data_IF_393552998844
#
_entry.id   IF_393552998844
#
_cell.length_a   1.000
_cell.length_b   1.000
_cell.length_c   1.000
_cell.angle_alpha   90.00
_cell.angle_beta   90.00
_cell.angle_gamma   90.00
#
_symmetry.space_group_name_H-M   'P 1'
#
loop_
_entity.id
_entity.type
_entity.pdbx_description
1 polymer ?
#
# COMPACT_ATOMS: atom_id res chain seq x y z
N UNK A 1 -6.86 -8.61 -16.07
CA UNK A 1 -6.22 -9.25 -14.22
C UNK A 1 -7.71 -9.88 -13.70
N UNK A 2 -8.07 -11.13 -12.83
CA UNK A 2 -9.28 -10.77 -12.76
C UNK A 2 -9.27 -9.88 -11.27
N UNK A 3 -10.20 -9.55 -10.65
CA UNK A 3 -10.39 -8.42 -9.67
C UNK A 3 -10.97 -9.31 -8.22
N UNK A 4 -10.08 -8.61 -7.36
CA UNK A 4 -10.19 -8.96 -5.92
C UNK A 4 -11.05 -8.18 -4.84
N UNK A 5 -11.53 -9.13 -3.80
CA UNK A 5 -11.62 -8.41 -3.02
C UNK A 5 -10.90 -8.59 -1.41
N UNK A 6 -10.28 -7.79 -1.71
CA UNK A 6 -9.20 -8.18 -0.40
C UNK A 6 -9.79 -7.48 0.89
N UNK A 7 -9.93 -8.07 2.14
CA UNK A 7 -10.21 -7.95 3.88
C UNK A 7 -8.63 -7.67 4.42
N UNK A 8 -7.98 -7.04 4.72
CA UNK A 8 -7.11 -6.81 5.52
C UNK A 8 -6.92 -7.28 7.24
N UNK A 9 -6.72 -8.49 7.66
CA UNK A 9 -7.09 -8.40 9.26
C UNK A 9 -6.30 -8.30 9.90
N UNK A 10 -4.82 -8.05 9.65
CA UNK A 10 -3.41 -7.72 10.54
C UNK A 10 -2.61 -7.56 9.57
N UNK A 11 -1.86 -6.45 9.92
CA UNK A 11 -1.06 -5.99 9.37
C UNK A 11 0.57 -6.54 9.56
N UNK A 12 1.59 -6.95 9.57
CA UNK A 12 2.69 -7.54 9.69
C UNK A 12 4.13 -7.17 10.15
N UNK A 13 4.44 -6.80 8.73
CA UNK A 13 5.51 -5.63 8.92
C UNK A 13 5.66 -4.69 7.15
N UNK A 14 6.16 -3.63 7.53
CA UNK A 14 6.26 -3.27 6.25
C UNK A 14 8.10 -2.83 6.14
N UNK A 15 8.44 -3.04 4.71
CA UNK A 15 9.39 -2.55 4.27
C UNK A 15 9.74 -1.82 3.11
N UNK A 16 11.02 -1.25 3.04
CA UNK A 16 11.29 -0.69 1.47
C UNK A 16 12.41 -1.65 0.72
N UNK A 17 11.58 -2.38 -0.22
CA UNK A 17 12.94 -3.08 -0.90
C UNK A 17 12.87 -2.34 -2.79
N UNK A 18 14.25 -2.82 -3.26
CA UNK A 18 14.43 -1.88 -4.84
C UNK A 18 13.25 -0.69 -5.38
N UNK A 19 12.80 -0.27 -4.56
CA UNK A 19 11.81 1.08 -4.91
C UNK A 19 10.09 0.53 -4.67
N UNK A 20 10.49 -0.39 -4.13
CA UNK A 20 8.68 -1.04 -3.85
C UNK A 20 8.61 -0.77 -1.97
N UNK A 21 7.25 -0.65 -1.75
CA UNK A 21 6.81 -0.81 -0.61
C UNK A 21 6.63 -1.96 0.03
N UNK A 22 7.00 -3.30 0.38
CA UNK A 22 6.59 -4.03 0.85
C UNK A 22 5.41 -4.56 1.34
N UNK A 23 4.94 -4.66 1.90
CA UNK A 23 3.59 -5.20 2.99
C UNK A 23 3.28 -6.45 3.25
N UNK A 24 3.68 -7.46 4.23
CA UNK A 24 3.26 -8.59 4.78
C UNK A 24 2.18 -8.57 5.55
N UNK A 25 1.07 -8.77 5.15
CA UNK A 25 -0.74 -9.02 6.40
C UNK A 25 -1.08 -10.31 5.93
N UNK A 26 -1.90 -10.34 7.00
CA UNK A 26 -2.74 -11.37 6.98
C UNK A 26 -4.13 -10.75 6.14
N UNK A 27 -5.25 -11.77 4.84
CA UNK A 27 -6.05 -11.23 4.32
C UNK A 27 -6.91 -12.20 3.80
N UNK A 28 -8.23 -11.53 4.22
CA UNK A 28 -9.25 -12.79 2.82
C UNK A 28 -9.31 -12.34 1.79
N UNK A 29 -9.24 -12.99 1.24
CA UNK A 29 -8.86 -13.03 -0.69
C UNK A 29 -10.16 -13.53 -1.44
N UNK A 30 -11.31 -12.89 -2.14
CA UNK A 30 -12.23 -13.17 -2.53
C UNK A 30 -12.57 -12.83 -3.91
N UNK A 31 -12.43 -13.70 -4.65
CA UNK A 31 -12.91 -13.38 -6.18
C UNK A 31 -14.19 -12.57 -6.59
N UNK A 32 -13.90 -11.35 -6.96
CA UNK A 32 -15.00 -10.36 -7.62
C UNK A 32 -15.60 -10.71 -8.65
N UNK A 33 -17.01 -11.27 -8.52
CA UNK A 33 -17.50 -11.29 -9.99
C UNK A 33 -17.77 -9.91 -10.53
N UNK A 34 -17.22 -9.81 -11.76
CA UNK A 34 -17.44 -9.02 -12.99
C UNK A 34 -18.51 -8.45 -12.83
N UNK A 35 -18.85 -7.24 -12.42
CA UNK A 35 -19.88 -6.73 -12.68
C UNK A 35 -20.00 -5.22 -13.94
N UNK A 36 -20.86 -6.01 -14.71
CA UNK A 36 -20.89 -4.61 -16.10
C UNK A 36 -20.47 -3.87 -15.94
N UNK A 37 -20.93 -3.14 -14.87
CA UNK A 37 -21.60 -1.17 -14.77
C UNK A 37 -20.24 -0.38 -13.31
N UNK A 38 -19.06 -0.29 -13.91
CA UNK A 38 -18.34 0.51 -13.47
C UNK A 38 -17.22 0.05 -13.27
N UNK A 39 -15.84 0.38 -13.57
CA UNK A 39 -14.46 0.05 -13.08
C UNK A 39 -14.28 -1.11 -12.66
N UNK A 40 -14.05 -1.91 -13.36
CA UNK A 40 -13.86 -3.30 -12.89
C UNK A 40 -11.90 -3.50 -12.16
N UNK A 41 -12.19 -3.46 -10.94
CA UNK A 41 -10.62 -3.63 -10.18
C UNK A 41 -10.94 -4.38 -9.08
N UNK A 42 -9.31 -4.37 -8.92
CA UNK A 42 -9.54 -5.25 -7.52
C UNK A 42 -9.71 -4.33 -6.37
N UNK A 43 -10.19 -4.51 -4.92
CA UNK A 43 -10.84 -4.13 -3.97
C UNK A 43 -9.73 -4.40 -2.71
N UNK A 44 -9.28 -3.43 -1.71
CA UNK A 44 -8.62 -3.47 -1.04
C UNK A 44 -9.34 -2.74 0.06
N UNK A 45 -9.90 -3.24 1.45
CA UNK A 45 -10.90 -2.98 2.41
C UNK A 45 -9.44 -3.10 3.89
N UNK A 46 -9.55 -2.49 4.55
CA UNK A 46 -8.82 -2.12 5.68
C UNK A 46 -9.87 -1.86 6.68
N UNK A 47 -9.72 -2.28 7.93
CA UNK A 47 -10.34 -1.67 9.25
C UNK A 47 -9.49 -0.03 9.49
N UNK A 48 -10.35 1.09 9.88
CA UNK A 48 -9.50 2.30 10.01
C UNK A 48 -8.82 2.04 11.32
N UNK A 49 -8.48 1.44 11.90
CA UNK A 49 -7.48 1.36 12.85
C UNK A 49 -6.05 0.89 11.94
N UNK A 50 -5.90 -0.09 11.22
CA UNK A 50 -5.27 -1.12 10.59
C UNK A 50 -4.93 0.34 9.47
N UNK A 51 -5.54 1.08 8.80
CA UNK A 51 -5.07 2.39 7.96
C UNK A 51 -4.43 3.14 8.53
N UNK A 52 -5.04 3.58 10.21
CA UNK A 52 -3.81 4.50 10.91
C UNK A 52 -2.74 4.04 11.25
N UNK A 53 -2.57 2.59 11.48
CA UNK A 53 -1.48 2.41 11.36
C UNK A 53 -0.12 1.85 9.94
N UNK A 54 -0.69 1.55 9.19
CA UNK A 54 -0.18 1.73 7.83
C UNK A 54 -0.11 2.99 7.41
N UNK A 55 -0.30 4.39 7.79
CA UNK A 55 -0.37 5.05 7.64
C UNK A 55 1.31 5.82 8.09
N UNK A 56 1.29 5.35 9.73
CA UNK A 56 2.08 5.83 10.88
C UNK A 56 3.54 5.19 9.71
N UNK A 57 3.11 4.13 9.57
CA UNK A 57 4.43 3.00 8.95
C UNK A 57 5.18 3.68 7.58
N UNK A 58 4.12 3.51 6.78
CA UNK A 58 4.35 4.65 5.40
C UNK A 58 5.58 5.73 5.77
N UNK A 59 4.70 7.09 6.24
CA UNK A 59 5.48 7.75 6.71
C UNK A 59 7.34 7.83 7.31
N UNK A 60 7.36 6.94 8.29
CA UNK A 60 8.51 6.29 8.45
C UNK A 60 9.29 6.06 7.23
N UNK A 61 9.07 5.30 6.46
CA UNK A 61 10.08 4.79 5.55
C UNK A 61 9.93 6.31 4.40
N UNK A 62 9.15 6.50 4.12
CA UNK A 62 9.17 7.81 3.16
C UNK A 62 10.21 8.63 3.96
N UNK A 63 9.89 9.09 5.06
CA UNK A 63 11.43 9.64 5.68
C UNK A 63 12.38 8.83 5.79
N UNK A 64 12.20 7.73 5.56
CA UNK A 64 14.10 7.25 5.70
C UNK A 64 14.58 7.20 4.11
N UNK A 65 13.82 6.88 3.15
CA UNK A 65 14.02 7.07 1.85
C UNK A 65 14.35 8.49 1.76
N UNK A 66 13.93 9.40 1.84
CA UNK A 66 14.27 11.07 2.16
C UNK A 66 15.76 11.16 2.69
N UNK A 67 16.15 10.39 3.55
CA UNK A 67 17.34 10.55 3.82
C UNK A 67 18.32 10.09 2.98
N UNK A 68 17.74 9.25 2.28
CA UNK A 68 18.81 8.41 1.36
C UNK A 68 19.14 8.92 -0.08
N UNK A 69 18.24 9.95 -0.53
CA UNK A 69 18.24 10.89 -2.12
C UNK A 69 18.98 12.20 -1.46
N UNK A 70 19.99 12.34 -2.43
CA UNK A 70 21.08 13.70 -2.01
C UNK A 70 20.16 14.91 -2.80
N UNK A 71 20.20 15.78 -1.72
CA UNK A 71 19.46 17.30 -2.25
C UNK A 71 19.54 17.81 -3.05
N UNK A 72 20.58 17.88 -4.22
CA UNK A 72 20.52 17.79 -5.38
C UNK A 72 19.51 17.73 -6.10
N UNK A 73 18.93 16.07 -5.89
CA UNK A 73 17.45 15.75 -6.79
C UNK A 73 16.18 16.68 -6.14
N UNK A 74 16.52 16.99 -5.62
CA UNK A 74 15.19 17.79 -4.21
C UNK A 74 14.88 18.98 -4.88
N UNK A 75 15.34 19.90 -5.63
CA UNK A 75 15.83 21.10 -5.93
C UNK A 75 15.02 21.43 -7.80
N UNK A 76 15.17 20.17 -8.47
CA UNK A 76 14.57 20.20 -9.59
C UNK A 76 12.97 19.10 -10.17
N UNK A 77 12.17 20.08 -9.39
CA UNK A 77 10.77 19.88 -9.50
C UNK A 77 10.09 21.10 -9.08
N UNK A 78 9.96 22.53 -10.17
CA UNK A 78 8.83 23.06 -9.92
C UNK A 78 7.62 22.60 -10.91
#
# INVERSE_FOLDING_TARGET
>A
MKPYDIEVQRLKSLKHDKGLIELQLDALVLARAARDDGAGGTCLRLPVEHARTLMLLLKQEFAALDKLQPRSRRSGRA
#
